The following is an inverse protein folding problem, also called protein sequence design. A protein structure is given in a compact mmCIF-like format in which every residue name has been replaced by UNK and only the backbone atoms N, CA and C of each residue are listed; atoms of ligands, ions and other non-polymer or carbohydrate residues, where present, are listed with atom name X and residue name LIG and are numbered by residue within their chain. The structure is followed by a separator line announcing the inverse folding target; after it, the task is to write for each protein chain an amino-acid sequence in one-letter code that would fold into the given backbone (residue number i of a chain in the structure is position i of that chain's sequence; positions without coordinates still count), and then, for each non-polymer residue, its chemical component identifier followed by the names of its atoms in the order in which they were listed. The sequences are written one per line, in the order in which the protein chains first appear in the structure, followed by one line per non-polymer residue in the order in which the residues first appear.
data_IF_865001465146
#
_entry.id   IF_865001465146
#
_cell.length_a   1.000
_cell.length_b   1.000
_cell.length_c   1.000
_cell.angle_alpha   90.00
_cell.angle_beta   90.00
_cell.angle_gamma   90.00
#
_symmetry.space_group_name_H-M   'P 1'
#
loop_
_entity.id
_entity.type
_entity.pdbx_description
1 polymer ?
#
# COMPACT_ATOMS: atom_id res chain seq x y z
N UNK A 1 -8.03 -12.97 -7.77
CA UNK A 1 -8.52 -11.55 -8.59
C UNK A 1 -7.83 -10.42 -8.12
N UNK A 2 -7.06 -10.10 -9.47
CA UNK A 2 -6.31 -8.41 -9.80
C UNK A 2 -6.73 -7.45 -8.65
N UNK A 3 -6.13 -6.73 -7.58
CA UNK A 3 -6.44 -5.39 -7.69
C UNK A 3 -6.26 -4.23 -8.69
N UNK A 4 -7.22 -3.45 -8.69
CA UNK A 4 -7.65 -1.99 -9.59
C UNK A 4 -6.09 -1.08 -9.41
N UNK A 5 -6.07 -0.97 -8.09
CA UNK A 5 -4.39 -0.36 -7.71
C UNK A 5 -3.58 -0.65 -7.61
N UNK A 6 -2.26 -0.60 -8.15
CA UNK A 6 -1.06 -1.70 -8.04
C UNK A 6 -0.06 -0.26 -7.79
N UNK A 7 1.09 -0.69 -7.62
CA UNK A 7 2.03 0.68 -7.57
C UNK A 7 2.63 0.33 -8.39
N UNK A 8 1.83 0.95 -9.67
CA UNK A 8 2.33 1.73 -10.97
C UNK A 8 2.45 3.26 -11.12
N UNK A 9 3.10 3.55 -11.98
CA UNK A 9 3.44 5.18 -12.11
C UNK A 9 2.40 6.11 -12.04
N UNK A 10 0.93 5.59 -12.38
CA UNK A 10 -0.15 6.48 -12.55
C UNK A 10 0.02 6.40 -10.90
N UNK A 11 -0.58 5.47 -10.50
CA UNK A 11 -1.43 5.60 -9.54
C UNK A 11 -0.57 6.54 -8.03
N UNK A 12 0.61 5.92 -7.87
CA UNK A 12 2.06 6.48 -6.99
C UNK A 12 1.74 7.69 -7.13
N UNK A 13 1.84 8.60 -8.69
CA UNK A 13 1.88 9.71 -8.42
C UNK A 13 0.67 10.40 -8.29
N UNK A 14 -0.40 9.78 -8.42
CA UNK A 14 -1.75 10.54 -8.17
C UNK A 14 -1.87 10.66 -6.78
N UNK A 15 -1.72 9.61 -5.97
CA UNK A 15 -1.68 9.36 -4.31
C UNK A 15 -0.97 10.04 -3.97
N UNK A 16 0.56 9.35 -4.04
CA UNK A 16 1.83 9.60 -3.07
C UNK A 16 2.23 11.45 -3.47
N UNK A 17 1.70 11.50 -4.46
CA UNK A 17 2.54 13.07 -4.93
C UNK A 17 4.05 12.95 -5.56
N UNK A 18 4.40 11.59 -5.22
CA UNK A 18 6.11 11.17 -5.65
C UNK A 18 6.58 10.92 -6.97
N UNK A 19 7.53 11.70 -8.07
CA UNK A 19 7.75 10.48 -9.06
C UNK A 19 7.82 9.25 -8.39
N UNK A 20 7.80 8.13 -9.38
CA UNK A 20 8.12 6.97 -9.59
C UNK A 20 9.42 6.56 -8.91
N UNK A 21 10.60 7.15 -9.05
CA UNK A 21 11.95 7.09 -8.71
C UNK A 21 12.27 7.58 -6.99
N UNK A 22 11.26 8.54 -7.02
CA UNK A 22 11.19 9.15 -5.27
C UNK A 22 10.85 8.22 -4.31
N UNK A 23 9.37 7.37 -4.94
CA UNK A 23 8.57 6.28 -4.36
C UNK A 23 9.71 5.19 -4.17
N UNK A 24 10.40 4.56 -4.89
CA UNK A 24 11.35 3.51 -5.11
C UNK A 24 12.16 3.99 -4.10
N UNK A 25 12.83 4.99 -3.81
CA UNK A 25 13.52 5.36 -2.33
C UNK A 25 13.10 5.34 -0.94
N UNK A 26 11.86 6.20 -1.31
CA UNK A 26 10.55 5.45 -0.08
C UNK A 26 10.57 4.02 0.46
N UNK A 27 10.47 3.18 -0.52
CA UNK A 27 10.15 1.96 -0.28
C UNK A 27 11.90 1.21 0.16
N UNK A 28 12.61 1.55 -0.58
CA UNK A 28 14.32 1.46 0.00
C UNK A 28 14.26 1.70 1.58
N UNK A 29 14.04 2.75 1.69
CA UNK A 29 14.49 3.24 3.55
C UNK A 29 12.77 2.17 4.26
N UNK A 30 11.95 2.46 3.82
CA UNK A 30 11.11 1.72 4.38
C UNK A 30 11.03 0.30 4.46
N UNK A 31 11.69 -1.07 3.66
CA UNK A 31 12.43 -1.85 3.56
C UNK A 31 13.75 -2.11 4.61
N UNK A 32 14.68 -0.97 4.94
CA UNK A 32 15.96 -0.82 5.62
C UNK A 32 15.53 -0.64 7.67
N UNK A 33 14.09 0.12 7.39
CA UNK A 33 13.13 0.54 8.96
C UNK A 33 12.59 -0.85 9.02
N UNK A 34 12.55 -1.98 8.16
CA UNK A 34 11.77 -3.48 8.79
C UNK A 34 10.64 -3.40 8.84
N UNK A 35 9.95 -2.74 7.80
CA UNK A 35 8.61 -2.49 6.80
C UNK A 35 8.45 -4.24 6.17
N UNK A 36 9.29 -4.63 5.85
CA UNK A 36 8.74 -5.70 5.28
C UNK A 36 9.03 -7.18 6.48
N UNK A 37 9.43 -7.07 7.24
CA UNK A 37 9.43 -7.80 8.56
C UNK A 37 8.03 -8.16 8.99
N UNK A 38 7.64 -9.27 9.45
CA UNK A 38 6.66 -9.96 10.45
C UNK A 38 6.11 -9.04 11.41
N UNK A 39 5.41 -7.96 11.33
CA UNK A 39 4.91 -6.82 12.37
C UNK A 39 4.10 -8.01 12.93
N UNK A 40 4.20 -8.22 14.47
CA UNK A 40 2.95 -8.40 15.22
C UNK A 40 1.89 -8.42 14.96
N UNK A 41 1.02 -9.83 14.39
CA UNK A 41 -0.42 -9.88 14.24
C UNK A 41 -0.42 -10.68 12.85
N UNK A 42 -1.48 -10.48 11.73
CA UNK A 42 -1.39 -11.67 10.66
C UNK A 42 -0.72 -11.57 9.04
N UNK A 43 0.48 -11.54 8.66
CA UNK A 43 1.28 -11.01 7.72
C UNK A 43 0.00 -10.69 6.42
N UNK A 44 0.22 -9.26 6.19
CA UNK A 44 -0.15 -8.96 4.71
C UNK A 44 0.15 -9.33 3.59
N UNK A 45 -1.06 -9.98 3.06
CA UNK A 45 -0.80 -10.42 1.81
C UNK A 45 -0.41 -9.85 0.77
N UNK A 46 -0.06 -8.65 1.12
CA UNK A 46 0.34 -7.62 -0.17
C UNK A 46 1.91 -7.03 -0.16
N UNK A 47 2.29 -7.50 -1.21
CA UNK A 47 3.56 -6.21 -1.32
C UNK A 47 4.28 -5.29 -1.07
N UNK A 48 5.24 -5.05 -0.35
CA UNK A 48 5.64 -3.26 0.47
C UNK A 48 5.29 -2.35 -0.74
N UNK A 49 5.18 -2.43 -1.60
CA UNK A 49 4.97 -1.29 -2.49
C UNK A 49 3.83 -0.90 -2.50
N UNK A 50 2.21 -2.04 -2.41
CA UNK A 50 1.56 -1.64 -2.31
C UNK A 50 0.84 -1.88 -1.20
N UNK A 51 1.21 -2.23 0.01
CA UNK A 51 1.37 -1.44 1.47
C UNK A 51 1.42 -0.06 1.67
N UNK A 52 2.55 0.32 1.11
CA UNK A 52 2.34 2.55 1.17
C UNK A 52 2.03 2.63 0.34
N UNK A 53 1.58 2.16 -0.71
CA UNK A 53 0.21 2.33 -1.37
C UNK A 53 -1.35 2.72 -1.00
N UNK A 54 -1.29 1.65 -0.50
CA UNK A 54 -2.88 1.76 0.26
C UNK A 54 -2.65 2.96 1.92
N UNK A 55 -1.79 2.92 2.50
CA UNK A 55 -1.55 4.11 3.31
C UNK A 55 -1.66 5.56 2.76
N UNK A 56 -0.80 5.64 1.94
CA UNK A 56 -0.81 6.54 1.17
C UNK A 56 -2.48 7.28 0.85
N UNK A 57 -3.47 6.18 0.06
CA UNK A 57 -4.71 6.57 -0.17
C UNK A 57 -5.42 6.42 0.68
N UNK A 58 -5.41 6.07 1.56
CA UNK A 58 -5.96 6.10 3.25
C UNK A 58 -5.79 7.16 3.43
N UNK A 59 -4.49 8.07 3.89
CA UNK A 59 -4.61 9.10 4.64
C UNK A 59 -5.26 10.54 3.75
N UNK A 60 -5.06 10.22 2.29
CA UNK A 60 -5.03 10.96 1.00
C UNK A 60 -7.21 10.75 0.88
N UNK A 61 -7.70 10.40 0.91
CA UNK A 61 -8.84 9.87 0.72
C UNK A 61 -10.15 9.63 1.77
N UNK A 62 -10.93 9.80 1.89
CA UNK A 62 -12.16 9.42 2.73
C UNK A 62 -12.56 8.18 2.87
N UNK A 63 -11.47 6.85 1.91
CA UNK A 63 -12.17 5.78 1.90
C UNK A 63 -11.96 4.67 3.47
N UNK A 64 -13.13 4.07 3.84
CA UNK A 64 -12.94 2.98 4.63
C UNK A 64 -12.17 1.97 4.41
N UNK A 65 -11.62 0.97 5.29
CA UNK A 65 -10.41 0.57 4.86
C UNK A 65 -10.81 -0.92 4.11
N UNK A 66 -12.88 -1.17 4.55
CA UNK A 66 -13.40 -2.00 3.61
C UNK A 66 -13.99 -1.78 1.86
N UNK A 67 -13.64 -0.45 1.70
CA UNK A 67 -13.64 0.35 0.36
C UNK A 67 -12.11 -0.15 -0.64
N UNK A 68 -11.19 0.32 0.53
CA UNK A 68 -9.79 0.33 0.26
C UNK A 68 -9.18 -0.93 -0.76
N UNK A 69 -9.73 -1.97 0.40
CA UNK A 69 -9.27 -3.48 0.34
C UNK A 69 -9.94 -4.36 -0.92
N UNK A 70 -10.34 -3.99 -1.80
CA UNK A 70 -11.13 -4.38 -2.90
C UNK A 70 -10.43 -4.09 -3.98
N UNK A 71 -9.90 -2.69 -3.81
CA UNK A 71 -9.21 -1.61 -4.84
C UNK A 71 -7.91 -2.60 -4.87
N UNK A 72 -7.52 -2.66 -4.02
CA UNK A 72 -6.09 -3.53 -3.73
C UNK A 72 -6.01 -5.08 -3.66
N UNK A 73 -7.37 -5.60 -4.19
CA UNK A 73 -7.38 -6.91 -4.54
C UNK A 73 -7.38 -7.95 -3.09
N UNK A 74 -7.29 -6.99 -1.73
CA UNK A 74 -7.19 -8.07 -0.71
C UNK A 74 -8.67 -8.20 -0.09
N UNK A 75 -8.65 -9.12 0.55
CA UNK A 75 -10.03 -8.84 1.70
C UNK A 75 -9.63 -8.64 2.79
N UNK A 76 -10.79 -7.51 3.01
CA UNK A 76 -10.92 -6.46 4.07
C UNK A 76 -10.48 -6.91 5.35
N UNK A 77 -10.68 -8.30 5.90
CA UNK A 77 -10.20 -9.32 6.99
C UNK A 77 -8.66 -9.60 6.93
N UNK A 78 -7.56 -9.31 5.76
CA UNK A 78 -6.33 -8.97 5.70
C UNK A 78 -5.90 -7.27 6.04
N UNK A 79 -6.92 -6.34 6.05
CA UNK A 79 -6.08 -5.19 6.21
C UNK A 79 -6.73 -4.77 7.51
N UNK A 80 -7.82 -5.48 8.31
CA UNK A 80 -8.37 -4.86 9.53
C UNK A 80 -8.07 -5.58 10.19
N UNK A 81 -6.99 -6.34 10.72
CA UNK A 81 -6.99 -6.46 12.83
C UNK A 81 -6.14 -5.83 13.51
#
# INVERSE_FOLDING_TARGET
MGGVLRAETLWVETFTGLRFGAFQRLLKVVRECGGNGPMMGRPWCLPLAERVLLVAVYYRTNLTMRQLAPLFGVSPATVCE
#
